data_IF_719105114462
#
_entry.id   IF_719105114462
#
_cell.length_a   1.000
_cell.length_b   1.000
_cell.length_c   1.000
_cell.angle_alpha   90.00
_cell.angle_beta   90.00
_cell.angle_gamma   90.00
#
_symmetry.space_group_name_H-M   'P 1'
#
loop_
_entity.id
_entity.type
_entity.pdbx_description
1 polymer ?
#
# COMPACT_ATOMS: atom_id res chain seq x y z
N UNK A 1 -53.26 -38.27 -19.94
CA UNK A 1 -53.42 -39.73 -19.68
C UNK A 1 -52.54 -40.25 -21.38
N UNK A 2 -52.01 -41.37 -20.93
CA UNK A 2 -51.40 -42.41 -21.70
C UNK A 2 -50.79 -41.49 -23.18
N UNK A 3 -49.57 -42.15 -23.24
CA UNK A 3 -48.70 -43.35 -23.46
C UNK A 3 -47.66 -43.41 -24.25
N UNK A 4 -46.36 -43.84 -23.14
CA UNK A 4 -45.13 -43.57 -24.39
C UNK A 4 -45.52 -45.09 -25.62
N UNK A 5 -44.11 -44.33 -26.16
CA UNK A 5 -43.50 -45.40 -26.74
C UNK A 5 -41.31 -45.42 -26.97
N UNK A 6 -40.88 -46.53 -26.56
CA UNK A 6 -39.27 -46.25 -26.67
C UNK A 6 -39.42 -46.18 -28.11
N UNK A 7 -38.01 -45.93 -27.99
CA UNK A 7 -36.72 -46.49 -29.55
C UNK A 7 -35.85 -46.69 -29.07
N UNK A 8 -34.91 -48.01 -28.72
CA UNK A 8 -33.80 -48.48 -28.67
C UNK A 8 -33.13 -48.47 -29.91
N UNK A 9 -31.73 -48.10 -30.06
CA UNK A 9 -30.54 -47.64 -30.86
C UNK A 9 -29.53 -47.78 -29.98
N UNK A 10 -29.11 -48.67 -30.23
CA UNK A 10 -27.62 -49.31 -29.80
C UNK A 10 -26.51 -49.18 -30.40
N UNK A 11 -25.87 -47.99 -31.03
CA UNK A 11 -24.39 -47.77 -31.35
C UNK A 11 -23.23 -48.12 -30.36
N UNK A 12 -22.46 -49.18 -29.86
CA UNK A 12 -21.53 -49.41 -29.57
C UNK A 12 -20.04 -48.54 -30.95
N UNK A 13 -19.51 -47.60 -30.04
CA UNK A 13 -18.37 -47.68 -30.38
C UNK A 13 -17.14 -47.68 -29.18
N UNK A 14 -16.75 -48.66 -29.58
CA UNK A 14 -15.03 -49.19 -28.50
C UNK A 14 -14.40 -47.87 -29.25
N UNK A 15 -14.05 -46.53 -28.38
CA UNK A 15 -12.77 -45.79 -28.66
C UNK A 15 -11.82 -46.19 -27.30
N UNK A 16 -10.45 -46.23 -27.50
CA UNK A 16 -9.59 -46.58 -26.77
C UNK A 16 -9.83 -45.52 -26.00
N UNK A 17 -9.65 -45.64 -24.72
CA UNK A 17 -9.41 -44.40 -23.30
C UNK A 17 -7.86 -44.87 -23.30
N UNK A 18 -6.85 -44.43 -23.58
CA UNK A 18 -5.70 -44.26 -22.73
C UNK A 18 -5.85 -43.15 -22.14
N UNK A 19 -6.13 -43.43 -20.39
CA UNK A 19 -6.02 -42.59 -19.59
C UNK A 19 -4.36 -42.04 -19.38
N UNK A 20 -3.77 -40.99 -19.26
CA UNK A 20 -2.79 -40.37 -18.60
C UNK A 20 -3.04 -40.82 -17.09
N UNK A 21 -2.22 -41.45 -16.35
CA UNK A 21 -1.95 -41.34 -14.77
C UNK A 21 -1.77 -39.46 -14.45
N UNK A 22 -3.06 -39.68 -13.70
CA UNK A 22 -3.45 -38.38 -12.82
C UNK A 22 -2.05 -38.68 -11.75
N UNK A 23 -0.58 -37.84 -11.52
CA UNK A 23 -0.09 -37.38 -10.79
C UNK A 23 -0.80 -37.62 -9.66
N UNK A 24 -0.16 -38.29 -8.33
CA UNK A 24 -1.15 -38.10 -6.85
C UNK A 24 -0.94 -36.72 -6.33
N UNK A 25 -1.72 -36.05 -6.42
CA UNK A 25 -1.91 -34.54 -5.48
C UNK A 25 -0.95 -34.72 -4.17
N UNK A 26 0.22 -34.27 -4.46
CA UNK A 26 1.67 -33.80 -3.58
C UNK A 26 0.85 -32.83 -3.02
N UNK A 27 0.81 -33.04 -1.41
CA UNK A 27 0.41 -32.15 -0.66
C UNK A 27 1.00 -30.37 -0.59
N UNK A 28 0.37 -29.65 -1.20
CA UNK A 28 1.10 -27.84 -1.52
C UNK A 28 1.12 -27.91 -0.64
N UNK A 29 2.69 -27.86 -0.31
CA UNK A 29 4.09 -27.14 0.85
C UNK A 29 3.38 -26.01 0.91
N UNK A 30 3.38 -25.24 1.79
CA UNK A 30 3.17 -23.61 2.52
C UNK A 30 4.19 -23.57 2.14
N UNK A 31 4.65 -22.36 0.69
CA UNK A 31 5.72 -21.92 -0.05
C UNK A 31 5.90 -20.35 1.09
N UNK A 32 6.54 -20.65 1.97
CA UNK A 32 7.13 -19.44 2.70
C UNK A 32 8.08 -18.84 1.38
N UNK A 33 7.98 -17.54 0.57
CA UNK A 33 8.73 -16.68 -0.34
C UNK A 33 9.63 -16.42 0.57
N UNK A 34 11.20 -17.46 0.21
CA UNK A 34 12.50 -16.26 0.82
C UNK A 34 12.62 -15.48 0.20
N UNK A 35 12.68 -14.18 0.61
CA UNK A 35 13.13 -13.02 0.31
C UNK A 35 14.72 -13.23 0.02
N UNK A 36 15.49 -12.87 -1.28
CA UNK A 36 16.47 -13.03 -1.40
C UNK A 36 17.54 -11.35 -1.19
N UNK A 37 18.45 -11.43 -0.67
CA UNK A 37 18.60 -10.06 -0.28
C UNK A 37 19.06 -9.25 -1.51
N UNK A 38 18.52 -8.00 -1.92
CA UNK A 38 17.90 -7.10 -3.04
C UNK A 38 19.71 -6.49 -2.93
N UNK A 39 20.85 -6.60 -3.88
CA UNK A 39 21.96 -5.66 -4.01
C UNK A 39 21.37 -4.42 -4.43
N UNK A 40 22.12 -3.33 -3.52
CA UNK A 40 22.20 -1.89 -3.69
C UNK A 40 22.66 -1.71 -5.11
N UNK A 41 21.82 -0.56 -5.76
CA UNK A 41 21.95 0.11 -6.68
C UNK A 41 21.66 1.44 -6.79
N UNK A 42 22.72 3.00 -6.99
CA UNK A 42 22.83 4.03 -6.98
C UNK A 42 21.09 4.33 -8.49
N UNK A 43 20.40 5.42 -7.63
CA UNK A 43 19.31 5.51 -8.13
C UNK A 43 18.97 5.95 -9.75
N UNK A 44 18.52 4.67 -9.98
CA UNK A 44 18.36 4.79 -11.53
C UNK A 44 17.25 5.10 -11.87
N UNK A 45 16.99 6.16 -13.18
CA UNK A 45 15.57 6.95 -13.33
C UNK A 45 14.82 5.36 -13.24
N UNK A 46 13.38 6.08 -12.79
CA UNK A 46 11.85 4.71 -12.24
C UNK A 46 11.94 3.85 -13.41
N UNK A 47 11.62 2.71 -13.83
CA UNK A 47 11.75 2.47 -14.69
C UNK A 47 10.50 1.67 -15.43
N UNK A 48 9.29 1.95 -14.22
CA UNK A 48 8.23 1.58 -13.99
C UNK A 48 7.13 2.69 -14.51
N UNK A 49 6.04 2.59 -14.77
CA UNK A 49 5.39 4.15 -14.91
C UNK A 49 4.58 4.14 -13.59
N UNK A 50 4.10 3.59 -12.80
CA UNK A 50 4.14 3.60 -11.30
C UNK A 50 5.26 4.19 -10.79
N UNK A 51 6.52 3.49 -10.54
CA UNK A 51 7.44 4.41 -10.05
C UNK A 51 8.03 5.34 -10.73
N UNK A 52 7.92 6.02 -12.14
CA UNK A 52 7.75 7.20 -12.09
C UNK A 52 6.96 8.24 -11.52
N UNK A 53 5.52 7.69 -11.55
CA UNK A 53 4.23 8.47 -11.15
C UNK A 53 4.54 8.84 -9.78
N UNK A 54 5.02 7.65 -8.83
CA UNK A 54 5.21 7.99 -7.55
C UNK A 54 6.78 9.34 -7.49
N UNK A 55 7.21 9.17 -7.78
CA UNK A 55 8.55 10.14 -7.80
C UNK A 55 7.94 11.48 -8.34
N UNK A 56 7.42 11.74 -9.61
CA UNK A 56 7.00 12.79 -10.08
C UNK A 56 5.78 13.49 -8.41
N UNK A 57 4.93 12.28 -7.79
CA UNK A 57 3.91 12.98 -6.76
C UNK A 57 5.01 13.83 -5.56
N UNK A 58 5.44 12.22 -4.96
CA UNK A 58 6.72 12.88 -3.90
C UNK A 58 7.33 14.04 -4.45
N UNK A 59 7.84 14.28 -5.43
CA UNK A 59 8.18 15.82 -5.84
C UNK A 59 7.54 17.26 -5.92
N UNK A 60 6.30 16.74 -6.23
CA UNK A 60 5.03 17.87 -5.81
C UNK A 60 4.49 18.35 -4.39
N UNK A 61 4.58 17.09 -3.76
CA UNK A 61 4.81 17.46 -2.24
C UNK A 61 5.51 18.07 -1.34
N UNK A 62 7.17 17.86 -1.79
CA UNK A 62 8.25 18.58 -1.43
C UNK A 62 8.54 20.04 -1.97
N UNK A 63 7.90 20.35 -2.82
CA UNK A 63 8.22 21.16 -3.44
C UNK A 63 6.63 22.66 -3.51
N UNK A 64 5.14 21.94 -2.15
CA UNK A 64 4.62 22.49 -1.98
C UNK A 64 3.44 22.53 -3.21
N UNK A 65 3.51 22.27 -4.49
CA UNK A 65 3.18 22.12 -5.41
C UNK A 65 1.38 21.49 -5.55
N UNK A 66 1.16 20.96 -5.37
CA UNK A 66 -0.18 20.04 -4.91
C UNK A 66 -0.60 20.24 -3.05
N UNK A 67 -1.92 20.24 -3.74
CA UNK A 67 -2.74 20.32 -1.84
C UNK A 67 -2.74 19.01 -1.43
N UNK A 68 -2.54 19.13 -0.07
CA UNK A 68 -2.56 18.53 0.98
C UNK A 68 -3.49 18.35 2.13
N UNK A 69 -4.76 17.66 2.46
CA UNK A 69 -5.34 17.80 3.39
C UNK A 69 -5.01 16.40 4.39
N UNK A 70 -4.69 17.77 5.91
CA UNK A 70 -4.11 16.77 6.94
C UNK A 70 -5.05 16.79 7.64
N UNK A 71 -5.13 15.82 7.91
CA UNK A 71 -6.31 15.19 9.17
C UNK A 71 -5.81 14.64 10.17
N UNK A 72 -6.33 14.81 11.63
CA UNK A 72 -5.73 14.19 12.88
C UNK A 72 -6.82 13.07 13.76
N UNK A 73 -6.30 12.27 14.18
CA UNK A 73 -7.33 11.08 14.75
C UNK A 73 -6.69 11.25 16.66
N UNK A 74 -7.38 11.88 17.34
CA UNK A 74 -7.48 11.53 18.53
C UNK A 74 -7.54 10.36 19.48
N UNK A 75 -6.33 9.82 20.23
CA UNK A 75 -6.84 9.05 21.18
C UNK A 75 -7.91 8.73 21.97
N UNK A 76 -8.93 8.21 21.51
CA UNK A 76 -10.22 7.57 22.53
C UNK A 76 -11.44 8.01 21.42
N UNK A 77 -11.25 9.35 20.44
CA UNK A 77 -12.03 9.32 19.27
C UNK A 77 -12.64 8.56 18.18
N UNK A 78 -13.61 7.82 18.53
CA UNK A 78 -13.86 7.04 17.08
C UNK A 78 -14.07 7.57 15.82
N UNK A 79 -13.51 8.85 15.69
CA UNK A 79 -14.29 10.12 14.29
C UNK A 79 -12.72 10.31 13.91
N UNK A 80 -12.02 10.12 13.10
CA UNK A 80 -11.39 10.96 12.17
C UNK A 80 -11.79 12.21 12.40
N UNK A 81 -10.43 13.08 13.31
CA UNK A 81 -10.59 14.72 13.57
C UNK A 81 -10.40 15.41 12.23
N UNK A 82 -11.25 16.64 12.66
CA UNK A 82 -11.49 17.49 11.12
C UNK A 82 -10.47 17.99 10.17
N UNK A 83 -10.09 18.27 9.30
CA UNK A 83 -9.06 19.22 8.57
C UNK A 83 -8.84 20.00 9.03
N UNK A 84 -7.62 20.15 9.61
CA UNK A 84 -6.38 20.87 10.46
C UNK A 84 -6.01 21.80 9.25
N UNK A 85 -6.06 23.38 9.73
CA UNK A 85 -5.22 24.31 9.45
C UNK A 85 -3.98 24.59 10.33
N UNK A 86 -3.09 24.99 10.19
CA UNK A 86 -2.02 25.08 11.03
C UNK A 86 -1.97 25.60 12.45
N UNK A 87 -3.31 26.55 12.54
CA UNK A 87 -3.08 27.55 13.78
C UNK A 87 -3.78 26.58 14.89
N UNK A 88 -4.81 25.60 14.56
CA UNK A 88 -5.27 24.61 15.78
C UNK A 88 -4.64 23.62 15.92
N UNK A 89 -3.56 22.96 15.76
CA UNK A 89 -2.91 21.99 15.73
C UNK A 89 -2.94 21.54 17.01
N UNK A 90 -3.85 20.25 17.81
CA UNK A 90 -3.49 19.28 18.92
C UNK A 90 -2.25 19.35 19.11
N UNK A 91 -2.81 19.15 21.06
CA UNK A 91 -1.56 18.75 22.02
C UNK A 91 -0.79 17.27 21.54
N UNK A 92 0.10 16.90 20.78
CA UNK A 92 1.07 15.47 20.67
C UNK A 92 0.10 14.26 21.23
N UNK A 93 0.25 14.89 22.94
CA UNK A 93 -0.03 13.34 23.46
C UNK A 93 -1.43 12.61 23.33
N UNK A 94 -2.35 13.34 22.84
CA UNK A 94 -3.62 13.63 22.67
C UNK A 94 -3.58 12.64 20.53
N UNK A 95 -2.98 12.72 19.94
CA UNK A 95 -2.80 12.22 18.83
C UNK A 95 -2.51 10.79 18.67
N UNK A 96 -3.59 9.96 17.91
CA UNK A 96 -3.18 8.48 17.45
C UNK A 96 -2.51 8.44 16.11
N UNK A 97 -3.22 9.16 15.37
CA UNK A 97 -2.28 8.69 13.95
C UNK A 97 -2.63 10.62 13.15
N UNK A 98 -1.23 10.61 12.26
CA UNK A 98 -2.13 11.87 11.42
C UNK A 98 -2.15 11.51 10.04
N UNK A 99 -3.41 12.02 9.32
CA UNK A 99 -3.10 11.49 8.17
C UNK A 99 -2.99 12.36 7.20
N UNK A 100 -2.82 12.24 5.74
CA UNK A 100 -2.36 13.04 4.85
C UNK A 100 -2.87 12.34 3.75
N UNK A 101 -4.03 13.78 2.59
CA UNK A 101 -4.29 13.21 1.47
C UNK A 101 -4.15 14.61 0.24
N UNK A 102 -3.67 13.71 -0.98
CA UNK A 102 -4.03 14.82 -1.77
C UNK A 102 -5.15 14.01 -3.44
N UNK A 103 -5.99 15.26 -3.37
CA UNK A 103 -6.78 14.52 -4.45
C UNK A 103 -6.54 15.15 -6.18
N UNK A 104 -6.65 14.44 -7.49
CA UNK A 104 -6.71 15.16 -8.32
C UNK A 104 -7.88 15.97 -8.69
N UNK A 105 -8.03 16.68 -9.60
CA UNK A 105 -8.96 17.70 -9.94
C UNK A 105 -10.68 17.19 -10.43
N UNK A 106 -10.13 16.17 -10.69
CA UNK A 106 -11.50 14.76 -11.05
C UNK A 106 -11.95 14.06 -9.65
N UNK A 107 -11.55 14.26 -8.40
CA UNK A 107 -11.56 13.82 -7.30
C UNK A 107 -11.20 12.79 -7.15
N UNK A 108 -10.47 12.09 -7.45
CA UNK A 108 -9.90 10.60 -7.29
C UNK A 108 -8.57 11.00 -6.69
N UNK A 109 -8.10 10.33 -5.50
CA UNK A 109 -7.44 10.51 -4.81
C UNK A 109 -5.92 10.09 -5.63
N UNK A 110 -4.60 11.01 -4.88
CA UNK A 110 -3.28 11.06 -5.70
C UNK A 110 -2.36 10.09 -4.70
N UNK A 111 -2.89 10.69 -3.30
CA UNK A 111 -1.94 9.54 -2.30
C UNK A 111 -2.83 9.63 -0.98
N UNK A 112 -2.74 8.57 -0.11
CA UNK A 112 -3.26 8.61 1.25
C UNK A 112 -2.28 7.95 2.20
N UNK A 113 -1.42 8.85 3.03
CA UNK A 113 -0.39 8.72 3.74
C UNK A 113 -1.00 8.85 5.69
N UNK A 114 -0.42 7.52 6.53
CA UNK A 114 -0.68 7.45 7.69
C UNK A 114 0.36 7.94 8.49
N UNK A 115 0.88 8.59 9.37
CA UNK A 115 1.29 8.70 10.33
C UNK A 115 1.27 8.66 11.78
N UNK A 116 1.07 7.21 11.97
CA UNK A 116 1.10 6.56 13.89
C UNK A 116 1.67 7.48 14.50
N UNK A 117 1.13 7.98 15.87
CA UNK A 117 1.95 9.05 16.19
C UNK A 117 2.10 8.46 18.09
N UNK A 118 3.15 8.75 18.61
CA UNK A 118 3.44 8.12 20.10
C UNK A 118 4.52 6.93 20.10
N UNK A 119 4.80 6.88 19.32
CA UNK A 119 5.83 5.32 18.98
C UNK A 119 7.48 6.01 19.33
N UNK A 120 7.65 5.29 20.31
CA UNK A 120 8.86 5.20 21.11
C UNK A 120 10.21 4.98 20.25
N UNK A 121 11.03 6.10 20.04
CA UNK A 121 12.42 5.96 19.39
C UNK A 121 12.25 5.55 18.32
N UNK A 122 10.77 5.90 17.11
CA UNK A 122 10.77 5.81 16.14
C UNK A 122 9.53 6.68 15.01
N UNK A 123 9.48 7.04 14.25
CA UNK A 123 8.76 7.41 12.96
C UNK A 123 8.39 6.64 12.18
N UNK A 124 7.45 6.14 11.74
CA UNK A 124 6.53 5.23 11.00
C UNK A 124 5.45 6.21 9.97
N UNK A 125 6.01 6.54 8.66
CA UNK A 125 4.70 6.86 7.78
C UNK A 125 4.54 5.82 6.67
N UNK A 126 3.17 5.29 6.37
CA UNK A 126 2.60 4.27 5.33
C UNK A 126 1.89 5.22 4.19
N UNK A 127 2.50 4.99 3.29
CA UNK A 127 2.06 6.04 2.23
C UNK A 127 1.22 5.06 0.57
N UNK A 128 -0.03 5.18 0.20
CA UNK A 128 -0.73 4.77 -0.17
C UNK A 128 -0.63 5.64 -2.04
N UNK A 129 0.04 5.31 -2.85
CA UNK A 129 -0.54 5.99 -3.96
C UNK A 129 -1.46 5.34 -5.30
N UNK A 130 -2.17 6.22 -5.69
CA UNK A 130 -3.53 5.29 -6.44
C UNK A 130 -3.45 6.22 -7.81
N UNK A 131 -3.70 5.30 -9.18
CA UNK A 131 -4.09 5.69 -9.89
C UNK A 131 -4.98 6.52 -10.56
N UNK A 132 -5.68 6.97 -11.59
CA UNK A 132 -7.19 7.73 -11.66
C UNK A 132 -8.08 7.05 -11.39
N UNK A 133 -8.32 5.67 -11.23
CA UNK A 133 -9.38 4.64 -11.01
C UNK A 133 -9.49 4.33 -9.65
N UNK A 134 -8.38 4.97 -8.61
CA UNK A 134 -8.18 4.91 -6.93
C UNK A 134 -7.87 3.55 -6.95
N UNK A 135 -7.00 2.81 -7.96
CA UNK A 135 -6.32 1.26 -7.56
C UNK A 135 -5.07 1.86 -6.81
N UNK A 136 -4.08 1.13 -5.97
CA UNK A 136 -3.14 1.31 -5.70
C UNK A 136 -2.04 0.72 -6.65
N UNK A 137 -1.44 1.57 -6.70
CA UNK A 137 -0.06 1.77 -8.30
C UNK A 137 1.21 1.29 -7.34
N UNK A 138 1.45 1.93 -5.98
CA UNK A 138 2.37 1.67 -4.83
C UNK A 138 2.07 2.39 -3.40
N UNK A 139 3.00 1.67 -2.47
CA UNK A 139 2.97 1.77 -1.47
C UNK A 139 3.88 1.87 -0.91
N UNK A 140 4.59 2.92 0.16
CA UNK A 140 5.88 3.03 0.92
C UNK A 140 5.73 2.83 1.93
N UNK A 141 6.51 2.38 2.68
CA UNK A 141 6.58 1.97 4.36
C UNK A 141 8.16 3.16 4.12
N UNK A 142 7.95 3.96 5.30
CA UNK A 142 9.01 4.80 5.18
C UNK A 142 9.05 4.82 7.23
N UNK A 143 10.23 4.20 7.62
CA UNK A 143 10.81 4.68 9.18
C UNK A 143 12.07 4.95 9.41
N UNK A 144 11.78 6.19 10.32
CA UNK A 144 13.52 6.73 11.12
C UNK A 144 13.18 6.25 12.17
N UNK A 145 14.34 5.46 12.73
CA UNK A 145 14.68 5.20 14.43
C UNK A 145 15.79 5.31 14.69
N UNK A 146 16.50 5.20 15.88
CA UNK A 146 17.47 5.24 16.31
C UNK A 146 18.07 4.14 17.10
N UNK A 147 19.35 3.73 15.96
CA UNK A 147 19.28 2.01 16.16
C UNK A 147 21.04 2.17 16.38
N UNK A 148 21.36 2.49 17.60
CA UNK A 148 22.75 2.56 18.36
C UNK A 148 23.78 1.11 18.38
N UNK A 149 22.73 0.09 18.01
CA UNK A 149 23.68 -1.22 17.61
C UNK A 149 23.93 -1.39 16.10
N UNK A 150 23.74 -0.49 14.90
CA UNK A 150 23.91 -0.82 13.84
C UNK A 150 24.04 0.55 12.72
N UNK A 151 24.11 1.75 13.74
CA UNK A 151 24.44 3.07 13.55
C UNK A 151 24.51 4.29 14.44
N UNK A 152 25.97 4.65 14.03
CA UNK A 152 26.08 6.00 14.89
C UNK A 152 25.32 7.08 15.12
N UNK A 153 24.50 7.19 14.28
CA UNK A 153 23.54 7.91 13.91
C UNK A 153 21.93 7.15 13.36
N UNK A 154 20.75 8.03 13.88
CA UNK A 154 19.39 8.04 13.09
C UNK A 154 19.38 6.52 11.87
N UNK A 155 19.04 5.71 11.73
CA UNK A 155 18.52 4.77 10.55
C UNK A 155 17.39 5.31 10.04
N UNK A 156 17.06 4.98 8.24
CA UNK A 156 16.32 5.25 7.90
C UNK A 156 15.70 3.90 7.11
N UNK A 157 14.86 3.45 6.98
CA UNK A 157 14.38 2.46 6.52
C UNK A 157 13.51 2.96 5.17
N UNK A 158 13.38 2.51 3.65
CA UNK A 158 12.35 2.70 2.81
C UNK A 158 12.21 1.66 2.22
N UNK A 159 10.85 1.51 2.03
CA UNK A 159 10.25 -0.12 1.55
C UNK A 159 9.40 0.69 0.66
N UNK A 160 9.32 -0.03 -0.66
CA UNK A 160 8.52 0.43 -2.09
C UNK A 160 8.01 -0.66 -2.58
N UNK A 161 6.62 -1.10 -1.83
CA UNK A 161 6.19 -2.06 -3.06
C UNK A 161 5.57 -0.87 -4.41
N UNK A 162 5.56 -2.16 -5.99
CA UNK A 162 4.51 -1.16 -6.89
C UNK A 162 3.66 -2.57 -7.81
N UNK A 163 2.95 -2.19 -8.00
CA UNK A 163 1.98 -3.42 -8.18
C UNK A 163 0.64 -3.13 -9.45
N UNK A 164 0.48 -3.99 -10.78
CA UNK A 164 0.15 -3.96 -11.35
C UNK A 164 -1.52 -3.81 -11.04
N UNK A 165 -2.01 -3.31 -12.28
CA UNK A 165 -3.58 -3.67 -12.37
C UNK A 165 -4.64 -4.01 -11.67
N UNK A 166 -4.04 -5.76 -11.63
CA UNK A 166 -4.82 -6.65 -10.89
C UNK A 166 -4.39 -6.92 -9.32
N UNK A 167 -3.16 -5.90 -8.85
CA UNK A 167 -2.71 -5.65 -7.17
C UNK A 167 -1.75 -7.10 -6.97
N UNK A 168 -0.98 -7.56 -8.19
CA UNK A 168 -0.07 -8.27 -8.22
C UNK A 168 1.54 -7.37 -7.79
N UNK A 169 2.31 -7.56 -7.23
CA UNK A 169 3.55 -6.90 -7.18
C UNK A 169 4.33 -7.24 -8.06
N UNK A 170 4.73 -6.35 -8.56
CA UNK A 170 5.64 -6.44 -9.84
C UNK A 170 6.79 -5.66 -9.62
N UNK A 171 7.43 -5.11 -8.82
CA UNK A 171 8.57 -4.75 -7.95
C UNK A 171 8.42 -4.37 -6.61
N UNK A 172 9.52 -4.44 -5.88
CA UNK A 172 9.96 -4.08 -4.91
C UNK A 172 11.37 -3.14 -4.70
N UNK A 173 11.30 -2.26 -4.15
CA UNK A 173 12.53 -1.57 -3.46
C UNK A 173 12.65 -1.75 -2.64
N UNK A 174 14.14 -1.95 -1.70
CA UNK A 174 14.15 -1.99 0.09
C UNK A 174 15.41 -1.03 -0.09
N UNK A 175 15.40 -0.01 0.94
CA UNK A 175 16.76 0.46 1.70
C UNK A 175 17.04 1.25 2.68
N UNK A 176 17.94 0.80 3.46
CA UNK A 176 18.52 1.30 4.85
C UNK A 176 19.67 1.98 4.45
N UNK A 177 19.38 3.33 5.37
CA UNK A 177 20.64 4.39 5.05
C UNK A 177 20.74 4.77 6.51
N UNK A 178 21.69 5.56 6.56
CA UNK A 178 22.18 6.66 7.85
C UNK A 178 21.66 7.77 7.29
N UNK A 179 21.53 9.18 8.44
CA UNK A 179 21.45 10.48 8.39
C UNK A 179 21.76 11.08 7.38
N UNK A 180 22.92 10.29 6.56
CA UNK A 180 23.89 10.88 5.54
C UNK A 180 23.74 10.36 4.26
N UNK A 181 22.28 9.08 4.01
CA UNK A 181 22.16 8.52 3.12
C UNK A 181 23.43 7.37 2.89
N UNK A 182 24.17 6.99 3.97
CA UNK A 182 25.11 5.97 3.41
C UNK A 182 24.52 4.74 3.75
N UNK A 183 24.89 3.76 2.48
CA UNK A 183 23.96 2.53 3.12
C UNK A 183 24.52 1.65 4.21
N UNK A 184 23.80 1.06 5.12
CA UNK A 184 23.97 0.21 6.07
C UNK A 184 23.16 -1.15 5.49
N UNK A 185 24.06 -2.11 6.28
CA UNK A 185 24.25 -3.67 6.06
C UNK A 185 22.80 -3.91 6.67
N UNK A 186 21.60 -5.06 5.69
CA UNK A 186 20.40 -5.35 7.25
C UNK A 186 21.16 -6.17 8.01
N UNK A 187 21.68 -6.97 7.31
CA UNK A 187 22.38 -7.92 8.80
C UNK A 187 22.86 -7.00 9.59
N UNK A 188 23.43 -6.02 9.70
CA UNK A 188 24.10 -5.38 11.03
C UNK A 188 23.18 -4.83 11.77
N UNK A 189 22.04 -4.70 11.20
CA UNK A 189 20.61 -3.73 12.33
C UNK A 189 19.68 -4.59 12.11
N UNK A 190 18.78 -4.90 13.53
CA UNK A 190 17.87 -5.28 13.95
C UNK A 190 16.64 -4.45 13.48
N UNK A 191 16.30 -4.93 12.11
CA UNK A 191 15.51 -4.02 11.69
C UNK A 191 14.34 -4.08 12.77
N UNK A 192 13.56 -2.73 12.92
CA UNK A 192 13.04 -2.27 14.59
C UNK A 192 11.41 -2.53 14.37
N UNK A 193 11.04 -4.25 14.05
CA UNK A 193 9.65 -4.57 14.53
C UNK A 193 8.06 -4.29 13.85
N UNK A 194 8.66 -2.99 12.90
CA UNK A 194 7.55 -2.52 12.33
C UNK A 194 6.43 -3.16 11.99
N UNK A 195 5.22 -3.70 12.59
CA UNK A 195 4.08 -4.40 12.31
C UNK A 195 3.85 -4.06 10.98
N UNK A 196 3.22 -5.32 10.72
CA UNK A 196 2.68 -5.55 8.96
C UNK A 196 1.89 -4.62 9.30
N UNK A 197 1.72 -4.08 8.11
CA UNK A 197 0.72 -3.40 7.75
C UNK A 197 0.10 -3.67 6.18
N UNK A 198 -1.51 -4.02 6.93
CA UNK A 198 -2.31 -3.81 5.68
C UNK A 198 -2.22 -2.94 4.81
N UNK A 199 -2.05 -3.71 3.25
CA UNK A 199 -2.00 -2.99 1.61
C UNK A 199 -3.44 -3.22 1.43
N UNK A 200 -3.79 -2.13 0.92
CA UNK A 200 -5.24 -2.29 0.90
C UNK A 200 -5.20 -2.06 -1.33
N UNK A 201 -5.77 -2.72 -1.97
CA UNK A 201 -6.10 -2.48 -3.48
C UNK A 201 -6.53 -1.45 -3.81
N UNK A 202 -7.36 -0.59 -3.19
CA UNK A 202 -7.98 0.86 -3.76
C UNK A 202 -7.96 1.88 -2.37
N UNK A 203 -8.56 2.63 -2.58
CA UNK A 203 -8.69 4.23 -1.77
C UNK A 203 -9.45 3.38 -1.07
N UNK A 204 -10.82 2.92 -1.96
CA UNK A 204 -12.52 2.92 -0.83
C UNK A 204 -11.99 1.65 0.06
N UNK A 205 -11.33 0.82 -0.32
CA UNK A 205 -10.98 -0.09 0.86
C UNK A 205 -10.31 0.01 1.95
N UNK A 206 -9.63 1.17 1.72
CA UNK A 206 -8.53 1.65 2.45
C UNK A 206 -9.27 2.74 3.54
N UNK A 207 -10.00 3.54 2.89
CA UNK A 207 -11.07 4.53 3.65
C UNK A 207 -12.18 3.77 4.13
N UNK A 208 -12.87 2.48 4.19
CA UNK A 208 -13.65 2.22 4.72
C UNK A 208 -12.86 1.36 6.45
N UNK A 209 -11.93 0.90 5.77
CA UNK A 209 -10.64 0.05 6.97
C UNK A 209 -11.01 1.11 8.05
N UNK A 210 -10.13 2.34 7.33
CA UNK A 210 -9.93 3.83 8.57
C UNK A 210 -11.19 4.26 8.88
N UNK A 211 -12.41 3.64 8.74
CA UNK A 211 -13.34 4.40 9.24
C UNK A 211 -13.94 5.79 8.73
N UNK A 212 -13.33 6.36 7.45
CA UNK A 212 -13.12 7.49 6.80
C UNK A 212 -14.75 7.75 5.82
N UNK A 213 -15.86 7.72 7.13
CA UNK A 213 -16.76 8.07 5.57
C UNK A 213 -17.07 10.03 5.02
N UNK A 214 -15.96 10.28 5.65
CA UNK A 214 -15.93 11.75 5.08
C UNK A 214 -15.23 12.18 3.79
N UNK A 215 -14.83 10.64 3.19
CA UNK A 215 -13.60 10.89 2.30
C UNK A 215 -14.70 10.90 1.04
N UNK A 216 -15.90 10.68 0.52
CA UNK A 216 -15.93 10.48 -0.77
C UNK A 216 -17.47 12.05 -0.71
N UNK A 217 -17.20 12.50 -0.42
CA UNK A 217 -18.58 13.49 -0.38
C UNK A 217 -18.04 15.09 -0.97
N UNK A 218 -16.47 15.30 -0.86
CA UNK A 218 -15.93 16.58 -1.62
C UNK A 218 -16.35 16.43 -3.14
N UNK A 219 -17.17 15.56 -3.97
CA UNK A 219 -16.85 15.62 -5.16
C UNK A 219 -18.49 16.58 -5.47
N UNK A 220 -19.04 16.13 -4.99
CA UNK A 220 -20.92 16.41 -5.01
C UNK A 220 -20.69 18.18 -4.86
N UNK A 221 -19.69 18.91 -4.02
CA UNK A 221 -20.06 20.41 -3.85
C UNK A 221 -20.10 21.05 -4.28
N UNK A 222 -19.15 21.03 -5.43
CA UNK A 222 -18.50 21.89 -6.18
C UNK A 222 -19.22 22.01 -8.01
N UNK A 223 -20.27 22.08 -8.36
CA UNK A 223 -21.35 22.13 -9.39
C UNK A 223 -22.29 22.53 -8.95
N UNK A 224 -22.27 23.42 -7.88
CA UNK A 224 -23.23 24.79 -7.72
C UNK A 224 -22.80 26.33 -6.99
N UNK A 225 -21.89 26.73 -7.85
CA UNK A 225 -21.60 28.13 -7.70
C UNK A 225 -21.43 28.45 -9.58
N UNK A 226 -22.80 28.96 -9.62
CA UNK A 226 -23.18 29.86 -11.26
C UNK A 226 -23.55 31.13 -10.48
#
# INVERSE_FOLDING_TARGET
MKKWMLFIGSVMILACNSQPEQPADEPMEDTTMVMEDATETQAAKPTSPAARYKWELDSMVQNHSIFVQTFVKKKNDPKLGEVYETDDWPDESLIEAVYQLSFRPNGSTQFFSEKPYGLENRRVQYTHYFDDANRTIAFEKYVIYDASSCSSSTVIETEVNYFDDFFNLTSNTYTLTDDEERPIASADCITGGVQPRTVYNSYEKLAKAKGTKVFLKTTEAKTESK
#
